data_IF_940891207060
#
_entry.id   IF_940891207060
#
_cell.length_a   1.000
_cell.length_b   1.000
_cell.length_c   1.000
_cell.angle_alpha   90.00
_cell.angle_beta   90.00
_cell.angle_gamma   90.00
#
_symmetry.space_group_name_H-M   'P 1'
#
loop_
_entity.id
_entity.type
_entity.pdbx_description
1 polymer ?
#
# COMPACT_ATOMS: atom_id res chain seq x y z
N UNK A 1 7.06 7.81 -13.90
CA UNK A 1 7.17 8.66 -12.71
C UNK A 1 6.12 7.44 -11.96
N UNK A 2 7.20 7.37 -10.53
CA UNK A 2 6.04 6.05 -9.37
C UNK A 2 5.10 6.81 -8.75
N UNK A 3 3.86 6.17 -9.06
CA UNK A 3 2.61 6.72 -8.86
C UNK A 3 2.34 6.55 -7.22
N UNK A 4 3.49 5.64 -7.09
CA UNK A 4 2.94 5.38 -5.26
C UNK A 4 4.02 6.32 -4.68
N UNK A 5 4.68 6.66 -4.95
CA UNK A 5 5.88 7.73 -4.08
C UNK A 5 5.24 9.25 -4.57
N UNK A 6 4.36 9.63 -5.56
CA UNK A 6 3.90 10.68 -5.81
C UNK A 6 2.75 10.64 -4.59
N UNK A 7 1.87 9.77 -4.28
CA UNK A 7 0.84 9.58 -3.65
C UNK A 7 1.79 9.48 -2.05
N UNK A 8 2.44 9.10 -1.74
CA UNK A 8 3.16 9.18 -0.69
C UNK A 8 3.41 10.43 0.02
N UNK A 9 4.01 11.48 -1.53
CA UNK A 9 4.29 12.65 -0.92
C UNK A 9 3.07 13.72 -0.72
N UNK A 10 1.69 13.26 -1.17
CA UNK A 10 0.70 13.99 -1.17
C UNK A 10 0.45 13.67 0.28
N UNK A 11 0.61 12.80 0.70
CA UNK A 11 -0.05 12.21 1.93
C UNK A 11 0.58 12.71 3.10
N UNK A 12 2.64 13.34 2.82
CA UNK A 12 3.19 14.02 4.05
C UNK A 12 2.93 15.35 3.58
N UNK A 13 2.73 15.93 2.37
CA UNK A 13 2.77 17.39 2.03
C UNK A 13 0.89 17.82 2.81
N UNK A 14 -0.16 17.22 2.42
CA UNK A 14 -2.03 17.51 2.66
C UNK A 14 -2.22 17.29 3.65
N UNK A 15 -1.54 15.85 4.17
CA UNK A 15 -2.23 14.91 5.09
C UNK A 15 -2.30 15.30 6.21
N UNK A 16 -3.44 14.67 7.46
CA UNK A 16 -4.19 15.17 8.23
C UNK A 16 -3.26 14.65 9.41
N UNK A 17 -3.04 14.76 10.80
CA UNK A 17 -2.23 14.09 11.58
C UNK A 17 -4.21 13.60 12.21
N UNK A 18 -3.81 12.56 12.95
CA UNK A 18 -4.89 11.63 13.64
C UNK A 18 -3.80 10.72 14.43
N UNK A 19 -4.24 11.04 15.71
CA UNK A 19 -4.05 10.09 17.46
C UNK A 19 -5.16 8.93 17.16
N UNK A 20 -3.76 7.44 17.20
CA UNK A 20 -4.62 6.21 17.47
C UNK A 20 -4.37 5.71 18.50
N UNK A 21 -4.97 4.63 18.96
CA UNK A 21 -4.48 3.53 19.99
C UNK A 21 -3.06 3.21 20.28
N UNK A 22 -2.42 3.12 18.84
CA UNK A 22 -1.17 2.57 18.31
C UNK A 22 -0.35 3.84 17.89
N UNK A 23 -0.60 4.96 17.97
CA UNK A 23 0.30 6.01 17.81
C UNK A 23 0.10 6.71 16.33
N UNK A 24 -0.10 8.08 15.90
CA UNK A 24 0.00 8.66 15.32
C UNK A 24 -0.14 8.39 14.30
N UNK A 25 -1.00 8.68 13.17
CA UNK A 25 -0.66 8.50 11.79
C UNK A 25 -1.12 10.12 10.62
N UNK A 26 -0.35 9.79 9.56
CA UNK A 26 -0.43 11.61 8.68
C UNK A 26 -1.74 10.53 7.47
N UNK A 27 -2.76 11.01 7.00
CA UNK A 27 -3.62 10.49 6.09
C UNK A 27 -4.08 11.56 5.52
N UNK A 28 -4.90 10.48 3.85
CA UNK A 28 -5.36 11.76 3.11
C UNK A 28 -7.04 10.51 2.94
N UNK A 29 -7.68 11.19 2.81
CA UNK A 29 -9.14 10.75 2.18
C UNK A 29 -9.70 11.08 0.85
N UNK A 30 -10.46 9.87 0.32
CA UNK A 30 -11.16 10.17 -1.04
C UNK A 30 -9.86 10.28 -2.10
N UNK A 31 -8.92 9.59 -2.05
CA UNK A 31 -7.78 9.59 -3.06
C UNK A 31 -8.25 8.13 -3.99
N UNK A 32 -7.81 8.10 -5.23
CA UNK A 32 -7.82 7.35 -5.99
C UNK A 32 -6.59 7.11 -6.86
N UNK A 33 -6.19 5.36 -6.88
CA UNK A 33 -4.79 5.34 -7.55
C UNK A 33 -5.17 4.41 -8.85
N UNK A 34 -4.88 4.94 -9.43
CA UNK A 34 -4.63 4.29 -11.28
C UNK A 34 -3.26 3.46 -11.20
N UNK A 35 -3.78 1.77 -11.25
CA UNK A 35 -2.39 1.35 -11.72
C UNK A 35 -1.85 0.53 -12.70
N UNK A 36 -1.34 0.32 -14.07
CA UNK A 36 -1.13 -0.17 -14.70
C UNK A 36 -0.73 -1.24 -13.71
N UNK A 37 -0.57 -3.09 -14.70
CA UNK A 37 0.64 -3.90 -14.45
C UNK A 37 2.16 -3.48 -14.71
N UNK A 38 2.21 -2.35 -15.57
CA UNK A 38 3.64 -1.55 -15.66
C UNK A 38 3.90 -0.85 -14.41
N UNK A 39 3.34 -0.29 -13.48
CA UNK A 39 3.06 0.68 -12.74
C UNK A 39 3.53 -0.46 -11.77
N UNK A 40 3.13 -1.14 -11.37
CA UNK A 40 3.31 -2.03 -10.37
C UNK A 40 4.86 -2.90 -10.29
N UNK A 41 5.09 -3.05 -11.51
CA UNK A 41 6.83 -3.98 -11.88
C UNK A 41 7.36 -2.10 -11.16
N UNK A 42 7.71 -0.96 -11.28
CA UNK A 42 8.21 -0.27 -11.08
C UNK A 42 8.16 0.39 -9.27
N UNK A 43 6.64 -0.31 -9.00
CA UNK A 43 7.02 -0.47 -7.10
C UNK A 43 7.57 -1.85 -6.81
N UNK A 44 7.39 -2.47 -7.35
CA UNK A 44 7.99 -3.92 -7.18
C UNK A 44 9.58 -4.12 -6.71
N UNK A 45 10.24 -3.15 -8.11
CA UNK A 45 11.46 -3.52 -8.30
C UNK A 45 12.50 -2.44 -7.30
N UNK A 46 11.52 -1.10 -7.27
CA UNK A 46 12.03 0.19 -6.09
C UNK A 46 11.92 -0.76 -4.39
N UNK A 47 11.22 -1.41 -4.39
CA UNK A 47 11.26 -2.35 -2.87
C UNK A 47 10.99 -3.57 -2.60
N UNK A 48 11.54 -3.92 -1.96
CA UNK A 48 11.74 -5.76 -1.93
C UNK A 48 10.38 -6.20 -0.92
N UNK A 49 9.64 -7.20 -1.36
CA UNK A 49 8.40 -7.37 -1.12
C UNK A 49 8.53 -9.04 -0.34
N UNK A 50 7.85 -8.98 0.52
CA UNK A 50 7.57 -10.46 0.68
C UNK A 50 6.67 -11.79 0.04
N UNK A 51 7.44 -11.92 -1.60
CA UNK A 51 6.29 -12.32 -2.40
C UNK A 51 5.91 -13.63 -2.16
N UNK A 52 6.64 -14.50 -1.45
CA UNK A 52 6.30 -16.03 -0.89
C UNK A 52 4.86 -15.65 0.27
N UNK A 53 5.25 -14.88 0.76
CA UNK A 53 4.36 -14.75 2.37
C UNK A 53 2.77 -14.46 1.58
N UNK A 54 2.76 -12.83 1.15
CA UNK A 54 1.75 -12.59 0.48
C UNK A 54 0.70 -14.15 -0.57
N UNK A 55 1.45 -14.47 -1.20
CA UNK A 55 0.72 -15.55 -1.88
C UNK A 55 -0.07 -16.73 -1.26
N UNK A 56 0.45 -17.05 -0.35
CA UNK A 56 0.13 -18.00 0.95
C UNK A 56 -0.81 -17.39 1.57
N UNK A 57 -1.04 -16.36 1.90
CA UNK A 57 -2.05 -15.38 2.66
C UNK A 57 -3.30 -15.42 1.48
N UNK A 58 -2.57 -15.22 0.16
CA UNK A 58 -4.22 -15.02 -0.71
C UNK A 58 -4.54 -16.26 -0.61
N UNK A 59 -3.39 -17.51 -1.17
CA UNK A 59 -4.25 -18.53 -0.97
C UNK A 59 -5.03 -19.41 0.11
N UNK A 60 -4.75 -18.78 1.48
CA UNK A 60 -5.53 -19.11 2.28
C UNK A 60 -6.62 -18.22 2.29
N UNK A 61 -6.82 -17.09 1.84
CA UNK A 61 -8.13 -16.46 1.86
C UNK A 61 -8.78 -16.58 0.87
N UNK A 62 -8.54 -17.52 -0.12
CA UNK A 62 -9.43 -17.82 -1.19
C UNK A 62 -9.93 -19.43 -1.35
N UNK A 63 -8.95 -20.27 -0.05
CA UNK A 63 -9.73 -21.60 0.51
C UNK A 63 -10.85 -21.23 1.49
N UNK A 64 -10.93 -20.12 2.17
CA UNK A 64 -11.57 -19.81 3.11
C UNK A 64 -10.83 -19.92 4.48
N UNK A 65 -9.60 -20.25 4.56
CA UNK A 65 -9.35 -20.82 5.51
C UNK A 65 -8.53 -19.12 6.22
N UNK A 66 -9.17 -19.31 7.57
CA UNK A 66 -8.50 -18.14 8.53
C UNK A 66 -7.11 -18.50 9.62
N UNK A 67 -6.18 -18.24 9.63
CA UNK A 67 -5.17 -18.76 10.63
C UNK A 67 -5.65 -18.02 11.93
#
# INVERSE_FOLDING_TARGET
MNKYHEILNEILCLGKLQDNNKGNIIYLLNKKLHLKPSDLLDIFEGHLIARKKLKTELDLFQSGERL
#
